data_IF_065796621631
#
_entry.id   IF_065796621631
#
_cell.length_a   1.000
_cell.length_b   1.000
_cell.length_c   1.000
_cell.angle_alpha   90.00
_cell.angle_beta   90.00
_cell.angle_gamma   90.00
#
_symmetry.space_group_name_H-M   'P 1'
#
loop_
_entity.id
_entity.type
_entity.pdbx_description
1 polymer ?
#
# COMPACT_ATOMS: atom_id res chain seq x y z
N UNK A 1 -8.30 -24.80 -26.53
CA UNK A 1 -9.48 -24.97 -26.12
C UNK A 1 -9.78 -25.69 -24.79
N UNK A 2 -9.45 -26.51 -24.43
CA UNK A 2 -9.46 -27.09 -23.33
C UNK A 2 -8.68 -27.33 -22.07
N UNK A 3 -7.26 -26.48 -22.65
CA UNK A 3 -5.99 -26.60 -21.65
C UNK A 3 -6.11 -24.76 -21.68
N UNK A 4 -6.70 -24.20 -22.52
CA UNK A 4 -6.61 -22.86 -21.47
C UNK A 4 -8.16 -22.82 -20.70
N UNK A 5 -8.90 -23.58 -20.69
CA UNK A 5 -10.19 -23.65 -20.10
C UNK A 5 -10.50 -23.86 -18.82
N UNK A 6 -8.89 -24.83 -18.60
CA UNK A 6 -8.61 -25.28 -17.29
C UNK A 6 -7.81 -24.55 -16.63
N UNK A 7 -7.27 -23.76 -17.13
CA UNK A 7 -5.96 -22.49 -16.79
C UNK A 7 -6.86 -21.34 -16.20
N UNK A 8 -7.87 -20.84 -17.08
CA UNK A 8 -8.92 -20.00 -16.67
C UNK A 8 -9.91 -20.63 -15.27
N UNK A 9 -9.76 -21.55 -14.86
CA UNK A 9 -10.67 -22.52 -13.90
C UNK A 9 -9.61 -22.04 -12.54
N UNK A 10 -8.32 -22.64 -12.71
CA UNK A 10 -7.35 -22.24 -11.80
C UNK A 10 -7.11 -21.42 -11.34
N UNK A 11 -7.35 -20.21 -12.28
CA UNK A 11 -6.82 -18.69 -11.99
C UNK A 11 -8.02 -18.09 -11.08
N UNK A 12 -9.34 -18.65 -12.02
CA UNK A 12 -10.29 -18.45 -11.31
C UNK A 12 -10.97 -18.67 -9.27
N UNK A 13 -10.29 -20.11 -9.24
CA UNK A 13 -9.98 -20.77 -7.79
C UNK A 13 -9.15 -19.89 -7.51
N UNK A 14 -7.74 -19.61 -7.27
CA UNK A 14 -7.08 -18.65 -7.12
C UNK A 14 -7.05 -17.78 -6.24
N UNK A 15 -8.21 -16.94 -7.35
CA UNK A 15 -8.32 -15.18 -6.49
C UNK A 15 -9.38 -16.07 -5.88
N UNK A 16 -10.48 -17.12 -5.72
CA UNK A 16 -11.60 -16.87 -4.65
C UNK A 16 -11.09 -17.46 -3.44
N UNK A 17 -9.49 -18.34 -3.67
CA UNK A 17 -9.21 -18.44 -2.04
C UNK A 17 -8.40 -16.93 -1.93
N UNK A 18 -8.17 -16.47 -2.44
CA UNK A 18 -7.52 -15.63 -2.21
C UNK A 18 -8.63 -13.85 -1.49
N UNK A 19 -9.19 -14.05 -2.12
CA UNK A 19 -10.18 -13.12 -2.32
C UNK A 19 -11.40 -13.53 -0.25
N UNK A 20 -11.26 -14.92 -0.57
CA UNK A 20 -11.88 -15.35 1.22
C UNK A 20 -11.09 -15.18 2.49
N UNK A 21 -9.60 -15.29 1.73
CA UNK A 21 -8.35 -15.14 3.06
C UNK A 21 -8.21 -13.67 3.43
N UNK A 22 -8.51 -12.89 2.23
CA UNK A 22 -8.53 -11.20 2.49
C UNK A 22 -9.43 -10.72 3.39
N UNK A 23 -10.86 -11.46 3.60
CA UNK A 23 -11.32 -11.37 4.33
C UNK A 23 -11.96 -11.44 5.87
N UNK A 24 -10.81 -12.87 5.78
CA UNK A 24 -10.58 -13.59 7.28
C UNK A 24 -9.20 -13.27 7.52
N UNK A 25 -8.86 -12.91 7.08
CA UNK A 25 -7.25 -12.10 7.85
C UNK A 25 -7.42 -10.50 8.31
N UNK A 26 -8.53 -10.05 7.83
CA UNK A 26 -9.23 -8.59 8.35
C UNK A 26 -10.20 -9.00 9.48
N UNK A 27 -10.64 -9.93 9.66
CA UNK A 27 -11.64 -9.66 10.34
C UNK A 27 -11.22 -10.56 11.86
N UNK A 28 -10.33 -11.32 11.65
CA UNK A 28 -9.76 -12.71 12.43
C UNK A 28 -8.47 -12.66 12.73
N UNK A 29 -7.93 -11.67 12.40
CA UNK A 29 -6.34 -11.65 11.94
C UNK A 29 -5.12 -12.99 11.13
N UNK A 30 -4.19 -13.08 10.87
CA UNK A 30 -3.20 -13.87 10.74
C UNK A 30 -3.76 -15.50 11.49
N UNK A 31 -3.54 -15.35 12.54
CA UNK A 31 -3.14 -16.44 13.87
C UNK A 31 -4.94 -17.09 13.97
N UNK A 32 -5.73 -16.47 13.98
CA UNK A 32 -7.22 -16.48 14.28
C UNK A 32 -7.76 -17.17 13.00
N UNK A 33 -7.05 -17.42 11.74
CA UNK A 33 -7.40 -17.72 10.36
C UNK A 33 -6.81 -18.99 9.95
N UNK A 34 -7.45 -19.57 9.98
CA UNK A 34 -6.89 -21.55 9.17
C UNK A 34 -7.11 -21.91 7.92
N UNK A 35 -6.47 -22.69 7.43
CA UNK A 35 -7.08 -23.18 5.65
C UNK A 35 -8.21 -23.79 5.78
N UNK A 36 -8.85 -24.05 6.95
CA UNK A 36 -10.02 -24.89 6.85
C UNK A 36 -11.12 -23.96 6.61
N UNK A 37 -10.73 -22.88 7.53
CA UNK A 37 -11.99 -21.53 7.37
C UNK A 37 -11.90 -20.81 5.63
N UNK A 38 -10.96 -20.77 5.26
CA UNK A 38 -10.66 -20.28 4.16
C UNK A 38 -11.13 -21.36 3.05
N UNK A 39 -10.88 -22.81 3.46
CA UNK A 39 -11.63 -23.25 2.39
C UNK A 39 -13.09 -23.41 2.23
N UNK A 40 -13.45 -23.21 3.72
CA UNK A 40 -15.21 -23.21 3.84
C UNK A 40 -15.32 -21.87 3.02
N UNK A 41 -15.05 -20.62 3.50
CA UNK A 41 -15.18 -19.16 3.11
C UNK A 41 -15.12 -19.19 1.05
N UNK A 42 -14.10 -19.90 0.72
CA UNK A 42 -14.08 -20.08 -0.81
C UNK A 42 -15.00 -21.11 -1.60
N UNK A 43 -15.91 -21.10 -0.46
CA UNK A 43 -16.73 -22.56 -1.05
C UNK A 43 -15.98 -23.92 -1.68
N UNK A 44 -14.80 -24.21 -1.46
CA UNK A 44 -14.00 -25.48 -2.12
C UNK A 44 -13.86 -26.39 -0.71
N UNK A 45 -13.31 -27.47 -1.25
CA UNK A 45 -12.99 -28.52 -0.13
C UNK A 45 -11.35 -28.25 0.10
N UNK A 46 -10.87 -28.45 1.51
CA UNK A 46 -9.78 -28.39 1.61
C UNK A 46 -8.50 -28.78 0.74
N UNK A 47 -8.30 -30.39 0.47
CA UNK A 47 -7.89 -30.76 -0.23
C UNK A 47 -7.94 -30.33 -2.20
N UNK A 48 -8.68 -29.32 -2.03
CA UNK A 48 -8.70 -28.17 -3.27
C UNK A 48 -7.73 -26.90 -3.50
N UNK A 49 -7.97 -26.58 -1.56
CA UNK A 49 -7.33 -25.38 -1.50
C UNK A 49 -5.72 -25.56 -1.66
N UNK A 50 -5.35 -27.02 -1.30
CA UNK A 50 -4.13 -27.26 -0.79
C UNK A 50 -2.74 -27.50 -2.66
N UNK A 51 -4.40 -27.75 -3.51
CA UNK A 51 -3.84 -27.64 -4.92
C UNK A 51 -3.38 -26.35 -5.52
N UNK A 52 -3.76 -25.63 -4.82
CA UNK A 52 -3.52 -24.05 -4.91
C UNK A 52 -2.35 -23.49 -4.45
N UNK A 53 -2.36 -23.50 -2.95
CA UNK A 53 -1.43 -23.05 -2.05
C UNK A 53 -1.06 -23.70 -0.76
N UNK A 54 0.06 -23.92 -0.54
CA UNK A 54 0.81 -25.23 0.38
C UNK A 54 0.57 -24.88 1.74
N UNK A 55 0.80 -23.23 1.98
CA UNK A 55 0.37 -22.98 3.23
C UNK A 55 -0.36 -21.95 3.64
N UNK A 56 -0.57 -21.31 4.50
CA UNK A 56 -1.54 -20.13 4.80
C UNK A 56 -0.42 -18.83 4.76
N UNK A 57 0.60 -19.06 4.61
CA UNK A 57 1.55 -17.92 4.05
C UNK A 57 1.90 -18.09 3.06
N UNK A 58 1.47 -18.98 2.13
CA UNK A 58 1.70 -18.31 0.94
C UNK A 58 0.23 -17.34 0.29
N UNK A 59 -0.82 -17.90 1.09
CA UNK A 59 -2.00 -17.52 0.73
C UNK A 59 -2.08 -15.75 1.18
N UNK A 60 -1.60 -15.56 2.18
CA UNK A 60 -1.24 -14.29 2.85
C UNK A 60 -0.29 -13.42 2.15
N UNK A 61 0.83 -13.97 1.37
CA UNK A 61 1.96 -13.50 -0.06
C UNK A 61 0.82 -12.97 -0.97
N UNK A 62 0.07 -13.84 -1.25
CA UNK A 62 -0.88 -13.47 -2.43
C UNK A 62 -2.22 -12.27 -1.93
N UNK A 63 -2.66 -12.83 -0.67
CA UNK A 63 -3.19 -11.41 -0.72
C UNK A 63 -2.75 -9.83 -0.35
N UNK A 64 -1.55 -9.88 -0.01
CA UNK A 64 -0.62 -8.50 0.30
C UNK A 64 -0.14 -8.47 -1.31
N UNK A 65 -0.33 -8.66 -2.33
CA UNK A 65 0.27 -8.96 -3.65
C UNK A 65 -1.17 -8.62 -4.27
N UNK A 66 -1.86 -8.82 -4.01
CA UNK A 66 -2.79 -8.40 -4.69
C UNK A 66 -3.71 -7.02 -4.18
N UNK A 67 -3.81 -7.18 -2.41
CA UNK A 67 -4.61 -5.70 -2.35
C UNK A 67 -3.96 -4.63 -1.65
N UNK A 68 -2.49 -4.58 -1.91
CA UNK A 68 -1.22 -3.58 -1.50
C UNK A 68 -1.60 -2.58 -2.00
N UNK A 69 -2.26 -1.57 -1.93
CA UNK A 69 -2.05 -0.61 -2.65
C UNK A 69 -1.42 0.53 -3.39
N UNK A 70 0.22 -0.07 -3.20
CA UNK A 70 1.42 0.42 -3.64
C UNK A 70 1.22 0.15 -5.68
N UNK A 71 0.31 -0.72 -5.94
CA UNK A 71 0.01 -1.52 -6.78
C UNK A 71 -0.48 -0.57 -8.12
N UNK A 72 -1.42 0.35 -7.48
CA UNK A 72 -2.56 1.57 -7.98
C UNK A 72 -2.15 2.71 -7.66
N UNK A 73 -1.29 3.09 -6.55
CA UNK A 73 -0.72 4.17 -6.37
C UNK A 73 0.48 4.52 -7.64
N UNK A 74 1.34 3.62 -7.42
CA UNK A 74 2.70 4.09 -8.01
C UNK A 74 2.56 4.45 -9.47
N UNK A 75 1.70 3.92 -10.30
CA UNK A 75 1.65 4.17 -11.84
C UNK A 75 0.61 5.17 -11.97
N UNK A 76 -0.09 5.33 -10.95
CA UNK A 76 -0.91 6.37 -11.20
C UNK A 76 0.35 8.41 -10.48
N UNK A 77 0.39 7.82 -9.99
CA UNK A 77 1.60 9.19 -9.38
C UNK A 77 2.43 9.29 -10.70
N UNK A 78 3.12 8.30 -11.10
CA UNK A 78 4.27 8.18 -12.23
C UNK A 78 3.55 8.76 -13.59
N UNK A 79 1.95 8.76 -13.80
CA UNK A 79 1.68 9.72 -15.32
C UNK A 79 1.15 11.21 -14.50
N UNK A 80 1.66 11.76 -13.38
CA UNK A 80 1.08 12.94 -12.49
C UNK A 80 1.89 14.20 -13.78
N UNK A 81 1.50 14.39 -14.21
CA UNK A 81 2.10 15.60 -15.39
C UNK A 81 1.88 16.65 -14.75
N UNK A 82 3.07 17.63 -14.02
CA UNK A 82 3.27 19.04 -13.66
C UNK A 82 4.98 18.93 -13.39
N UNK A 83 5.56 20.04 -13.48
CA UNK A 83 7.01 20.65 -13.85
C UNK A 83 7.14 20.92 -12.04
N UNK A 84 6.54 21.31 -11.30
CA UNK A 84 6.48 21.86 -9.95
C UNK A 84 5.86 20.55 -8.87
N UNK A 85 7.17 20.49 -8.15
CA UNK A 85 7.32 19.78 -6.94
C UNK A 85 6.07 19.77 -5.79
N UNK A 86 5.75 21.22 -5.56
CA UNK A 86 4.60 21.57 -4.89
C UNK A 86 3.34 20.93 -5.45
N UNK A 87 3.24 21.28 -6.43
CA UNK A 87 1.51 20.76 -6.94
C UNK A 87 1.66 19.40 -7.26
N UNK A 88 3.06 18.64 -7.37
CA UNK A 88 3.13 17.08 -7.35
C UNK A 88 2.50 16.32 -6.28
N UNK A 89 3.20 17.39 -5.35
CA UNK A 89 3.46 16.32 -3.38
C UNK A 89 1.95 16.25 -3.15
N UNK A 90 0.89 17.78 -3.15
CA UNK A 90 -0.50 17.83 -2.80
C UNK A 90 -1.19 17.11 -3.61
N UNK A 91 -1.32 16.92 -5.20
CA UNK A 91 -1.93 16.02 -6.01
C UNK A 91 -1.42 14.55 -5.49
N UNK A 92 -0.28 14.13 -5.49
CA UNK A 92 -0.16 12.70 -4.68
C UNK A 92 -0.61 12.11 -3.44
N UNK A 93 -0.74 13.84 -2.50
CA UNK A 93 -0.85 13.44 -1.49
C UNK A 93 -2.71 13.00 -1.23
N UNK A 94 -3.38 14.18 -2.09
CA UNK A 94 -5.01 13.56 -2.21
C UNK A 94 -5.40 12.67 -2.90
N UNK A 95 -4.45 11.85 -4.01
CA UNK A 95 -4.64 10.98 -4.31
C UNK A 95 -4.95 9.26 -3.65
N UNK A 96 -3.37 9.84 -2.57
CA UNK A 96 -2.86 8.57 -1.65
C UNK A 96 -4.22 8.70 -1.04
N UNK A 97 -4.27 9.65 0.00
CA UNK A 97 -5.44 9.69 0.75
C UNK A 97 -6.79 9.46 0.66
N UNK A 98 -7.71 9.57 -0.62
CA UNK A 98 -8.49 9.39 -1.08
C UNK A 98 -8.42 7.80 -1.34
N UNK A 99 -7.06 7.29 -1.88
CA UNK A 99 -7.58 5.75 -1.92
C UNK A 99 -7.61 5.26 -1.24
N UNK A 100 -6.64 5.62 0.14
CA UNK A 100 -6.15 4.81 1.42
C UNK A 100 -7.65 4.84 2.36
N UNK A 101 -8.56 5.96 2.09
CA UNK A 101 -9.95 6.55 2.84
C UNK A 101 -10.98 5.10 2.73
N UNK A 102 -10.88 4.70 1.47
CA UNK A 102 -11.46 3.90 1.20
C UNK A 102 -11.15 2.22 1.06
N UNK A 103 -10.16 2.11 1.33
CA UNK A 103 -9.54 0.93 1.70
C UNK A 103 -9.05 0.59 3.07
N UNK A 104 -9.60 0.92 4.63
CA UNK A 104 -9.02 1.20 5.71
C UNK A 104 -8.71 -0.08 6.12
N UNK A 105 -9.32 -0.88 5.48
CA UNK A 105 -8.37 -2.58 5.58
C UNK A 105 -7.20 -2.77 5.57
N UNK A 106 -6.76 -2.38 4.50
CA UNK A 106 -5.24 -2.64 4.47
C UNK A 106 -4.22 -2.22 5.26
N UNK A 107 -4.43 -0.92 6.50
CA UNK A 107 -3.60 -0.95 7.76
C UNK A 107 -3.46 -2.01 8.11
N UNK A 108 -4.87 -2.95 8.50
CA UNK A 108 -4.68 -4.25 9.05
C UNK A 108 -3.75 -5.10 8.57
N UNK A 109 -3.78 -5.58 7.52
CA UNK A 109 -3.21 -6.25 6.35
C UNK A 109 -1.37 -5.76 6.53
N UNK A 110 -1.17 -4.39 6.77
CA UNK A 110 0.05 -3.90 6.91
C UNK A 110 0.48 -3.89 8.17
N UNK A 111 -0.13 -4.42 9.35
CA UNK A 111 -0.06 -4.74 10.61
C UNK A 111 -0.05 -6.13 10.49
N UNK A 112 -0.73 -6.28 10.40
CA UNK A 112 -0.14 -8.05 10.22
C UNK A 112 1.10 -8.54 10.09
N UNK A 113 1.55 -7.80 8.71
CA UNK A 113 2.74 -8.46 8.19
C UNK A 113 4.07 -7.70 9.55
N UNK A 114 3.65 -6.32 9.40
CA UNK A 114 4.86 -5.99 10.05
C UNK A 114 5.03 -6.27 11.56
N UNK A 115 3.98 -7.27 12.14
CA UNK A 115 3.80 -7.32 13.49
C UNK A 115 4.17 -8.99 13.48
N UNK A 116 3.27 -9.69 12.46
CA UNK A 116 3.27 -11.49 12.70
C UNK A 116 4.49 -11.62 11.75
N UNK A 117 5.13 -11.11 10.39
CA UNK A 117 6.08 -11.63 9.73
C UNK A 117 7.23 -10.98 9.94
N UNK A 118 7.33 -9.51 10.71
CA UNK A 118 8.44 -8.35 11.07
C UNK A 118 8.48 -8.32 9.45
N UNK A 119 7.63 -7.71 8.65
CA UNK A 119 7.56 -7.56 7.11
C UNK A 119 8.73 -8.38 6.40
N UNK A 120 9.52 -9.22 6.54
CA UNK A 120 9.74 -10.21 5.68
C UNK A 120 9.69 -10.39 4.26
N UNK A 121 8.22 -9.78 3.71
CA UNK A 121 7.44 -10.42 2.70
C UNK A 121 7.71 -8.77 2.28
N UNK A 122 7.13 -7.64 2.82
CA UNK A 122 7.75 -6.75 1.97
C UNK A 122 8.95 -5.92 1.01
N UNK A 123 10.05 -6.47 1.18
CA UNK A 123 11.31 -6.17 0.34
C UNK A 123 11.02 -7.20 -1.07
N UNK A 124 10.69 -8.43 -0.63
CA UNK A 124 10.15 -9.07 -2.16
C UNK A 124 9.25 -8.66 -3.24
N UNK A 125 7.92 -7.76 -2.26
CA UNK A 125 7.04 -7.40 -2.66
C UNK A 125 7.65 -6.31 -3.74
N UNK A 126 8.40 -5.25 -3.15
CA UNK A 126 9.11 -4.11 -4.00
C UNK A 126 9.89 -4.30 -4.71
N UNK A 127 10.91 -5.51 -4.51
CA UNK A 127 11.93 -6.04 -5.74
C UNK A 127 11.04 -6.05 -7.22
N UNK A 128 9.87 -7.08 -6.73
CA UNK A 128 9.13 -7.19 -8.23
C UNK A 128 8.83 -6.26 -8.54
N UNK A 129 8.50 -5.15 -8.22
CA UNK A 129 7.79 -3.67 -8.46
C UNK A 129 8.91 -2.79 -8.48
N UNK A 130 10.11 -3.26 -8.58
CA UNK A 130 11.28 -2.05 -8.60
C UNK A 130 11.65 -1.14 -9.64
N UNK A 131 10.75 -1.70 -11.09
CA UNK A 131 11.13 -0.58 -12.15
C UNK A 131 9.69 0.63 -12.23
N UNK A 132 8.67 0.22 -11.64
CA UNK A 132 7.41 1.12 -10.80
C UNK A 132 8.41 1.95 -9.80
N UNK A 133 8.84 1.65 -9.14
CA UNK A 133 9.04 2.16 -7.81
C UNK A 133 10.29 3.30 -8.30
N UNK A 134 11.39 3.23 -9.39
CA UNK A 134 12.48 4.12 -9.64
C UNK A 134 11.74 4.94 -10.77
N UNK A 135 11.26 3.97 -11.68
CA UNK A 135 10.12 5.26 -12.11
C UNK A 135 9.66 6.61 -11.71
N UNK A 136 9.29 6.18 -10.59
CA UNK A 136 8.27 6.77 -9.53
C UNK A 136 9.25 8.16 -8.80
N UNK A 137 10.28 7.04 -8.22
CA UNK A 137 11.82 8.40 -7.68
C UNK A 137 12.36 9.48 -8.77
N UNK A 138 12.88 8.83 -9.84
CA UNK A 138 13.26 9.65 -11.02
C UNK A 138 11.83 10.99 -11.55
N UNK A 139 11.48 10.05 -11.65
CA UNK A 139 10.07 11.23 -12.29
C UNK A 139 9.95 11.90 -10.96
N UNK A 140 9.98 12.26 -9.34
CA UNK A 140 9.96 12.97 -8.71
C UNK A 140 11.05 14.05 -8.54
N UNK A 141 12.07 13.30 -9.25
CA UNK A 141 13.46 13.91 -8.78
C UNK A 141 13.68 14.93 -10.07
N UNK A 142 13.03 14.25 -11.06
CA UNK A 142 13.29 15.26 -12.21
C UNK A 142 12.57 16.77 -12.66
N UNK A 143 11.69 17.04 -11.79
CA UNK A 143 10.99 18.10 -11.46
C UNK A 143 11.46 19.28 -11.01
N UNK A 144 11.29 20.50 -11.84
CA UNK A 144 12.15 20.95 -11.78
C UNK A 144 11.59 21.99 -10.41
N UNK A 145 12.93 21.74 -9.52
CA UNK A 145 12.74 22.57 -8.14
C UNK A 145 13.33 23.21 -7.37
N UNK A 146 13.70 23.87 -6.37
CA UNK A 146 14.66 24.18 -5.54
C UNK A 146 14.47 23.33 -4.19
N UNK A 147 15.09 21.83 -4.89
CA UNK A 147 15.20 20.66 -4.19
C UNK A 147 16.10 20.65 -3.13
N UNK A 148 16.37 20.49 -1.93
CA UNK A 148 17.15 20.37 -0.99
C UNK A 148 18.17 19.37 -1.38
N UNK A 149 19.22 19.19 -1.36
CA UNK A 149 20.16 18.26 -1.98
C UNK A 149 20.50 16.86 -0.80
N UNK A 150 19.05 16.36 -0.83
CA UNK A 150 19.01 15.36 -0.12
C UNK A 150 18.75 13.61 -0.88
N UNK A 151 19.61 12.63 -0.81
CA UNK A 151 19.43 11.26 -1.27
C UNK A 151 17.75 11.22 -1.49
N UNK A 152 17.23 10.61 -3.13
CA UNK A 152 15.73 10.53 -3.44
C UNK A 152 15.62 9.57 -3.04
N UNK A 153 16.15 8.63 -2.35
CA UNK A 153 15.32 7.40 -1.23
C UNK A 153 14.96 7.91 0.11
N UNK A 154 15.34 8.71 0.68
CA UNK A 154 15.06 9.51 1.61
C UNK A 154 14.16 10.30 1.34
N UNK A 155 14.18 11.40 0.49
CA UNK A 155 12.77 11.88 -0.31
C UNK A 155 11.70 11.12 -0.06
N UNK A 156 11.41 10.10 -0.58
CA UNK A 156 10.64 8.95 -1.18
C UNK A 156 10.33 8.68 0.35
N UNK A 157 11.49 8.13 1.63
CA UNK A 157 11.03 7.62 2.65
C UNK A 157 10.47 8.65 3.43
N UNK A 158 10.72 9.68 3.51
CA UNK A 158 9.99 10.80 4.22
C UNK A 158 8.66 11.24 3.52
N UNK A 159 8.31 11.14 2.57
CA UNK A 159 7.03 11.04 1.80
C UNK A 159 5.68 10.23 1.90
N UNK A 160 6.30 8.86 2.38
CA UNK A 160 6.12 7.32 2.49
C UNK A 160 5.39 7.82 3.96
N UNK A 161 6.69 8.15 5.24
CA UNK A 161 6.80 8.47 6.34
C UNK A 161 5.45 9.30 6.74
N UNK A 162 5.54 10.81 6.25
CA UNK A 162 4.17 11.19 6.00
C UNK A 162 2.95 10.62 6.20
N UNK A 163 2.63 9.96 5.50
CA UNK A 163 1.23 8.97 5.24
C UNK A 163 1.23 8.32 6.37
N UNK A 164 2.11 7.14 6.63
CA UNK A 164 2.01 6.53 7.98
C UNK A 164 1.71 6.92 9.07
N UNK A 165 2.48 8.24 9.22
CA UNK A 165 2.58 9.17 10.58
C UNK A 165 0.76 9.22 10.63
N UNK A 166 0.28 10.29 9.24
CA UNK A 166 -1.09 10.80 9.26
C UNK A 166 -1.88 9.50 9.35
N UNK A 167 -2.26 8.43 8.98
CA UNK A 167 -3.11 7.20 8.98
C UNK A 167 -2.78 6.54 10.51
N UNK A 168 -1.51 6.33 11.19
CA UNK A 168 -1.54 5.48 12.62
C UNK A 168 -1.98 7.10 13.32
N UNK A 169 -1.78 8.01 13.36
CA UNK A 169 -2.29 9.45 14.36
C UNK A 169 -4.00 9.05 14.33
N UNK A 170 -4.42 9.16 12.92
CA UNK A 170 -6.06 9.19 12.31
C UNK A 170 -6.88 8.09 13.08
N UNK A 171 -6.11 7.21 12.95
CA UNK A 171 -6.25 5.51 13.51
C UNK A 171 -6.68 5.82 15.03
N UNK A 172 -5.59 6.43 16.10
CA UNK A 172 -5.23 6.39 17.51
C UNK A 172 -6.06 7.52 18.06
N UNK A 173 -6.37 8.27 17.18
CA UNK A 173 -7.23 9.76 17.34
C UNK A 173 -8.90 8.97 17.04
N UNK A 174 -9.24 8.42 16.35
CA UNK A 174 -10.47 7.83 16.22
C UNK A 174 -11.38 8.85 15.91
N UNK A 175 -12.61 9.12 16.30
CA UNK A 175 -13.57 10.12 16.38
C UNK A 175 -13.14 11.08 17.26
N UNK A 176 -12.46 11.37 18.26
CA UNK A 176 -11.79 12.74 19.35
C UNK A 176 -11.22 13.42 18.48
N UNK A 177 -12.27 14.66 18.61
CA UNK A 177 -12.12 16.18 18.20
C UNK A 177 -10.79 16.71 18.27
N UNK A 178 -10.10 16.65 19.52
CA UNK A 178 -9.01 16.78 20.09
C UNK A 178 -7.67 16.22 19.83
N UNK A 179 -8.02 15.57 19.40
CA UNK A 179 -6.73 14.57 18.31
C UNK A 179 -6.62 14.65 16.97
N UNK A 180 -7.50 15.02 15.97
CA UNK A 180 -7.38 14.81 14.96
C UNK A 180 -9.24 14.61 14.12
N UNK A 181 -9.83 15.52 14.37
CA UNK A 181 -10.83 15.80 13.99
C UNK A 181 -11.16 17.27 13.11
N UNK A 182 -9.82 17.75 12.78
CA UNK A 182 -9.55 19.03 11.82
C UNK A 182 -9.56 18.27 10.40
N UNK A 183 -10.33 19.60 9.54
CA UNK A 183 -10.24 18.81 8.23
C UNK A 183 -9.36 18.94 7.19
N UNK A 184 -8.20 19.85 8.07
CA UNK A 184 -7.12 19.98 7.28
C UNK A 184 -5.47 19.06 7.74
N UNK A 185 -5.88 18.71 8.07
CA UNK A 185 -4.30 18.09 9.07
C UNK A 185 -3.46 17.12 7.98
N UNK A 186 -4.28 16.88 6.59
CA UNK A 186 -3.71 16.02 5.44
C UNK A 186 -2.71 17.32 4.81
N UNK A 187 -2.95 18.12 5.05
CA UNK A 187 -2.96 19.37 4.38
C UNK A 187 -1.37 19.89 4.73
N UNK A 188 -1.91 20.31 6.36
CA UNK A 188 -0.56 20.37 7.29
C UNK A 188 0.65 19.90 7.60
N UNK A 189 0.31 18.37 7.16
CA UNK A 189 1.30 17.25 7.36
C UNK A 189 1.79 17.55 5.72
N UNK A 190 1.70 18.18 4.58
CA UNK A 190 1.98 18.18 3.40
C UNK A 190 3.25 19.40 3.41
N UNK A 191 2.51 20.53 4.16
CA UNK A 191 3.34 21.88 3.84
C UNK A 191 4.26 22.11 4.72
N UNK A 192 4.19 20.53 6.09
CA UNK A 192 5.58 20.87 7.18
C UNK A 192 6.99 19.83 6.05
N UNK A 193 6.27 19.03 5.41
CA UNK A 193 7.34 17.74 4.21
C UNK A 193 7.99 19.25 3.09
N UNK A 194 7.01 20.03 2.76
CA UNK A 194 6.89 20.66 1.97
C UNK A 194 8.59 21.86 2.11
N UNK A 195 8.24 22.32 3.05
CA UNK A 195 9.17 23.66 3.83
C UNK A 195 10.27 22.98 4.29
N UNK A 196 10.48 21.06 4.35
CA UNK A 196 11.53 21.03 4.70
C UNK A 196 12.54 20.15 3.58
N UNK A 197 12.14 20.08 2.95
CA UNK A 197 12.26 19.54 1.35
C UNK A 197 12.91 20.85 0.12
N UNK A 198 12.26 21.91 0.59
CA UNK A 198 12.29 22.87 -0.54
C UNK A 198 13.52 23.85 -0.01
N UNK A 199 14.06 24.57 -0.89
CA UNK A 199 15.04 25.39 -0.27
C UNK A 199 14.61 27.05 -0.15
N UNK A 200 14.72 27.61 0.92
CA UNK A 200 14.14 29.00 0.76
C UNK A 200 14.74 30.21 0.10
N UNK A 201 13.81 30.64 -0.57
CA UNK A 201 13.74 31.67 -1.96
C UNK A 201 14.99 32.51 -1.26
N UNK A 202 15.80 32.81 -0.44
CA UNK A 202 16.91 33.38 0.38
C UNK A 202 18.20 32.73 -0.12
N UNK A 203 18.53 31.35 -0.58
CA UNK A 203 19.22 30.69 -0.39
C UNK A 203 19.28 30.30 -1.66
N UNK A 204 19.16 30.37 -2.62
CA UNK A 204 19.16 29.85 -4.21
C UNK A 204 19.65 31.33 -4.98
#
# INVERSE_FOLDING_TARGET
MASDEKLLRGEQTQAAIVQAAYRLFIQNGYHGTSMRQIAREANLAVASLYNHFESKEQIFIAVLERYHPIFEILPNLSRTDTSDVSEFVHRAAQFIANHLDQRQDFLNLFFIELVEFRAVHIPRLLEKNEPLLTSFIQNFVAKKSNLRPFPPFVLARAFLGMFFAYYVTRFIAGNNPTLGGEAHVLDDFVDIFLHGILLEENEA
#
